data_IF_143532555656
#
_entry.id   IF_143532555656
#
_cell.length_a   1.000
_cell.length_b   1.000
_cell.length_c   1.000
_cell.angle_alpha   90.00
_cell.angle_beta   90.00
_cell.angle_gamma   90.00
#
_symmetry.space_group_name_H-M   'P 1'
#
loop_
_entity.id
_entity.type
_entity.pdbx_description
1 polymer ?
#
# COMPACT_ATOMS: atom_id res chain seq x y z
N UNK A 1 -0.97 -12.69 -5.13
CA UNK A 1 -0.38 -12.66 -6.15
C UNK A 1 0.57 -14.06 -6.02
N UNK A 2 0.02 -14.85 -4.29
CA UNK A 2 0.82 -16.19 -4.10
C UNK A 2 -0.35 -17.26 -4.52
N UNK A 3 -1.38 -17.19 -4.81
CA UNK A 3 -1.75 -18.08 -5.37
C UNK A 3 -2.80 -18.58 -4.57
N UNK A 4 -2.78 -18.72 -3.00
CA UNK A 4 -3.33 -18.67 -2.02
C UNK A 4 -3.00 -17.61 -1.03
N UNK A 5 -4.27 -17.43 0.18
CA UNK A 5 -4.45 -16.52 1.04
C UNK A 5 -2.92 -16.67 2.14
N UNK A 6 -2.09 -15.61 2.46
CA UNK A 6 -1.05 -15.64 3.17
C UNK A 6 -1.68 -15.15 4.72
N UNK A 7 -2.76 -14.27 4.75
CA UNK A 7 -3.03 -14.15 5.83
C UNK A 7 -4.61 -14.06 5.62
N UNK A 8 -5.50 -14.62 6.58
CA UNK A 8 -6.80 -15.28 6.94
C UNK A 8 -7.43 -15.05 7.93
N UNK A 9 -8.28 -15.38 8.25
CA UNK A 9 -9.49 -15.50 9.13
C UNK A 9 -9.49 -17.19 9.61
N UNK A 10 -9.45 -17.81 10.05
CA UNK A 10 -8.07 -19.37 10.09
C UNK A 10 -9.27 -20.27 11.61
N UNK A 11 -11.02 -19.69 11.16
CA UNK A 11 -12.26 -19.58 12.39
C UNK A 11 -12.17 -21.37 12.91
N UNK A 12 -11.65 -22.68 11.50
CA UNK A 12 -11.47 -23.88 11.80
C UNK A 12 -10.56 -23.94 12.72
N UNK A 13 -9.50 -23.18 13.24
CA UNK A 13 -8.09 -23.68 13.71
C UNK A 13 -8.45 -23.23 15.12
N UNK A 14 -8.70 -21.70 15.05
CA UNK A 14 -8.94 -20.58 15.87
C UNK A 14 -9.74 -20.00 16.52
N UNK A 15 -10.55 -19.62 17.06
CA UNK A 15 -11.24 -18.63 17.40
C UNK A 15 -10.80 -17.10 17.41
N UNK A 16 -10.87 -16.41 16.60
CA UNK A 16 -9.93 -14.68 16.39
C UNK A 16 -11.07 -14.08 16.97
N UNK A 17 -10.60 -12.40 17.51
CA UNK A 17 -11.13 -11.94 17.96
C UNK A 17 -11.33 -11.05 16.97
N UNK A 18 -12.66 -10.47 16.26
CA UNK A 18 -13.07 -9.33 14.89
C UNK A 18 -11.82 -8.05 15.19
N UNK A 19 -11.36 -7.60 14.08
CA UNK A 19 -10.47 -6.42 14.14
C UNK A 19 -10.91 -5.69 12.75
N UNK A 20 -11.67 -5.07 12.79
CA UNK A 20 -11.90 -4.27 11.80
C UNK A 20 -11.60 -3.74 10.60
N UNK A 21 -10.79 -4.05 9.55
CA UNK A 21 -9.81 -3.27 8.19
C UNK A 21 -8.76 -4.26 8.39
N UNK A 22 -8.71 -4.91 9.31
CA UNK A 22 -7.05 -5.98 9.54
C UNK A 22 -7.37 -7.16 8.78
N UNK A 23 -6.34 -7.65 7.73
CA UNK A 23 -6.43 -8.89 7.41
C UNK A 23 -5.88 -10.00 7.98
N UNK A 24 -6.77 -10.30 9.19
CA UNK A 24 -6.43 -11.34 10.38
C UNK A 24 -5.03 -11.97 10.30
N UNK A 25 -4.65 -12.89 10.89
CA UNK A 25 -3.43 -13.60 11.02
C UNK A 25 -2.94 -13.89 10.05
N UNK A 26 -1.87 -14.65 9.63
CA UNK A 26 -0.93 -15.22 8.78
C UNK A 26 -1.51 -16.38 8.73
N UNK A 27 -1.42 -17.43 7.60
CA UNK A 27 -2.30 -18.60 7.87
C UNK A 27 -1.08 -19.90 7.88
N UNK A 28 -1.63 -21.30 8.39
CA UNK A 28 -0.41 -21.89 8.43
C UNK A 28 0.88 -22.36 7.10
N UNK A 29 2.03 -21.97 7.35
CA UNK A 29 2.89 -22.17 6.44
C UNK A 29 3.44 -21.42 5.87
N UNK A 30 2.51 -19.96 6.17
CA UNK A 30 3.52 -18.37 5.55
C UNK A 30 3.88 -18.13 7.24
N UNK A 31 5.01 -17.81 6.71
CA UNK A 31 5.74 -17.04 8.00
C UNK A 31 5.71 -15.46 7.71
N UNK A 32 4.96 -14.36 7.88
CA UNK A 32 4.83 -13.39 7.63
C UNK A 32 5.09 -12.52 8.07
N UNK A 33 6.02 -11.64 7.85
CA UNK A 33 7.16 -10.18 8.82
C UNK A 33 6.94 -8.85 7.85
N UNK A 34 7.09 -8.09 8.88
CA UNK A 34 7.43 -6.77 8.27
C UNK A 34 8.72 -6.42 8.14
N UNK A 35 9.62 -5.64 7.74
CA UNK A 35 10.92 -5.33 7.22
C UNK A 35 10.81 -3.19 7.10
N UNK A 36 11.20 -2.95 7.25
CA UNK A 36 11.85 -1.68 7.71
C UNK A 36 12.57 -0.92 6.30
N UNK A 37 12.45 0.03 6.33
CA UNK A 37 13.46 0.69 5.25
C UNK A 37 15.35 0.50 5.54
N UNK A 38 15.08 0.19 6.31
CA UNK A 38 16.59 0.46 6.90
C UNK A 38 17.30 -1.60 7.20
N UNK A 39 16.13 -2.56 6.15
CA UNK A 39 16.18 -3.75 6.34
C UNK A 39 16.61 -4.65 7.76
N UNK A 40 15.77 -3.85 8.97
CA UNK A 40 15.80 -4.34 9.91
C UNK A 40 14.29 -4.84 10.05
N UNK A 41 13.63 -6.20 10.73
CA UNK A 41 12.45 -6.19 11.25
C UNK A 41 11.71 -5.95 12.37
N UNK A 42 10.71 -4.63 11.96
CA UNK A 42 9.79 -4.32 12.60
C UNK A 42 9.18 -4.42 13.84
N UNK A 43 9.32 -3.87 14.70
CA UNK A 43 8.49 -4.35 16.23
C UNK A 43 6.82 -4.38 16.01
N UNK A 44 6.00 -4.77 16.80
CA UNK A 44 4.26 -4.62 16.32
C UNK A 44 3.99 -3.53 16.27
N UNK A 45 3.37 -2.81 15.46
CA UNK A 45 2.67 -1.92 15.09
C UNK A 45 3.65 -0.59 14.44
N UNK A 46 5.02 -1.40 14.35
CA UNK A 46 5.87 -0.34 13.45
C UNK A 46 5.52 -0.45 12.04
N UNK A 47 5.85 0.52 10.93
CA UNK A 47 5.33 0.38 9.27
C UNK A 47 6.38 -0.27 8.85
N UNK A 48 6.35 -1.11 7.83
CA UNK A 48 7.76 -1.54 6.69
C UNK A 48 6.92 -1.99 5.66
N UNK A 49 7.54 -2.87 4.92
CA UNK A 49 6.99 -4.00 3.59
C UNK A 49 7.16 -4.97 4.31
N UNK A 50 5.47 -5.54 3.33
CA UNK A 50 5.32 -7.03 4.18
C UNK A 50 5.97 -7.77 3.45
N UNK A 51 6.44 -8.81 3.74
CA UNK A 51 7.03 -10.10 3.58
C UNK A 51 6.88 -11.05 4.02
N UNK A 52 7.41 -12.29 3.47
CA UNK A 52 7.14 -13.83 3.70
C UNK A 52 8.43 -14.75 3.48
N UNK A 53 8.68 -14.83 4.94
CA UNK A 53 9.53 -15.36 5.00
C UNK A 53 9.97 -16.59 4.09
N UNK A 54 11.26 -17.07 3.36
CA UNK A 54 11.04 -18.19 2.78
C UNK A 54 11.93 -19.57 3.14
N UNK A 55 11.15 -20.87 2.99
CA UNK A 55 10.18 -21.32 1.68
C UNK A 55 9.28 -20.65 2.08
N UNK A 56 8.91 -20.32 0.88
CA UNK A 56 7.18 -20.84 0.49
C UNK A 56 6.47 -22.27 1.05
N UNK A 57 4.89 -22.09 1.51
CA UNK A 57 4.56 -23.52 1.55
C UNK A 57 4.20 -23.61 0.28
N UNK A 58 4.21 -25.45 -0.28
CA UNK A 58 3.54 -25.89 -1.09
C UNK A 58 2.20 -25.13 -1.78
N UNK A 59 1.90 -25.20 -3.25
CA UNK A 59 1.29 -24.42 -3.54
C UNK A 59 0.80 -22.98 -3.51
N UNK A 60 2.04 -22.31 -3.36
CA UNK A 60 2.27 -20.69 -3.58
C UNK A 60 3.26 -21.08 -5.25
N UNK A 61 2.18 -19.73 -5.79
CA UNK A 61 2.73 -19.89 -7.09
C UNK A 61 4.17 -20.09 -6.93
N UNK A 62 4.90 -20.98 -7.88
CA UNK A 62 6.55 -21.58 -8.11
C UNK A 62 7.11 -20.47 -8.78
N UNK A 63 6.63 -19.75 -10.10
CA UNK A 63 7.26 -19.01 -10.43
C UNK A 63 6.98 -18.23 -11.91
N UNK A 64 6.84 -17.53 -12.51
CA UNK A 64 6.23 -16.84 -13.70
C UNK A 64 6.35 -17.71 -15.11
N UNK A 65 5.27 -17.49 -15.72
CA UNK A 65 5.47 -18.79 -17.07
C UNK A 65 7.03 -18.25 -18.18
N UNK A 66 7.49 -18.87 -18.64
CA UNK A 66 8.41 -18.68 -19.04
C UNK A 66 9.98 -17.51 -18.63
N UNK A 67 9.37 -17.21 -17.46
CA UNK A 67 10.03 -16.25 -16.60
C UNK A 67 10.63 -16.07 -15.16
N UNK A 68 11.05 -17.42 -14.88
CA UNK A 68 12.13 -17.70 -13.97
C UNK A 68 12.70 -17.03 -12.98
N UNK A 69 13.54 -15.91 -13.90
CA UNK A 69 14.72 -15.04 -13.41
C UNK A 69 14.03 -13.97 -13.48
N UNK A 70 12.99 -13.10 -14.15
CA UNK A 70 12.08 -12.10 -13.63
C UNK A 70 11.30 -12.37 -12.23
N UNK A 71 11.18 -13.69 -12.14
CA UNK A 71 10.51 -14.17 -11.24
C UNK A 71 11.26 -13.61 -9.81
N UNK A 72 12.12 -14.27 -9.59
CA UNK A 72 13.38 -14.10 -8.70
C UNK A 72 14.05 -12.79 -8.36
N UNK A 73 14.16 -11.88 -9.63
CA UNK A 73 14.36 -10.90 -9.72
C UNK A 73 13.42 -9.60 -9.17
N UNK A 74 11.77 -9.79 -9.24
CA UNK A 74 10.89 -8.56 -8.66
C UNK A 74 10.64 -9.28 -6.88
N UNK A 75 10.49 -10.80 -7.12
CA UNK A 75 9.79 -11.04 -5.75
C UNK A 75 11.13 -11.35 -4.40
N UNK A 76 11.83 -11.51 -4.99
CA UNK A 76 13.62 -12.38 -4.13
C UNK A 76 14.44 -11.08 -3.63
N UNK A 77 14.85 -10.49 -4.95
CA UNK A 77 15.65 -9.65 -4.52
C UNK A 77 16.01 -8.35 -3.84
N UNK A 78 15.06 -7.92 -3.08
CA UNK A 78 14.95 -6.86 -2.24
C UNK A 78 14.99 -7.10 -0.82
N UNK A 79 14.99 -8.01 0.07
CA UNK A 79 15.21 -8.96 0.96
C UNK A 79 15.74 -10.00 1.22
N UNK A 80 16.73 -10.35 1.65
CA UNK A 80 17.64 -11.66 1.43
C UNK A 80 16.75 -12.72 2.50
N UNK A 81 16.03 -13.93 2.14
CA UNK A 81 15.41 -14.68 2.30
C UNK A 81 14.36 -14.75 2.74
N UNK A 82 13.45 -13.45 2.42
CA UNK A 82 11.96 -13.09 1.85
C UNK A 82 11.52 -12.93 0.40
N UNK A 83 10.28 -13.52 0.71
CA UNK A 83 9.46 -13.32 -0.70
C UNK A 83 8.71 -11.68 -0.45
N UNK A 84 8.83 -11.04 -1.43
CA UNK A 84 8.21 -9.71 -1.36
C UNK A 84 6.45 -9.92 -1.89
N UNK A 85 5.75 -9.26 -1.04
CA UNK A 85 4.36 -8.60 -1.37
C UNK A 85 3.96 -7.50 -2.17
N UNK A 86 5.06 -6.65 -1.87
CA UNK A 86 4.54 -5.35 -2.58
C UNK A 86 3.78 -4.78 -1.82
N UNK A 87 3.19 -4.93 -0.52
CA UNK A 87 2.44 -4.25 0.71
C UNK A 87 2.69 -3.82 1.45
N UNK A 88 2.48 -2.41 2.08
CA UNK A 88 3.35 -1.51 3.21
C UNK A 88 2.53 -1.67 4.34
N UNK A 89 2.59 -1.94 5.79
CA UNK A 89 1.79 -2.08 6.51
C UNK A 89 2.69 -2.85 7.34
N UNK A 90 1.61 -3.03 8.61
CA UNK A 90 2.42 -3.32 10.18
C UNK A 90 1.85 -4.84 10.68
N UNK A 91 2.09 -5.45 11.60
CA UNK A 91 1.77 -6.19 12.59
C UNK A 91 1.59 -5.75 13.90
N UNK A 92 0.46 -6.23 14.61
CA UNK A 92 -0.10 -5.38 15.73
C UNK A 92 0.65 -7.03 17.21
N UNK A 93 0.42 -6.54 18.35
CA UNK A 93 0.81 -7.05 19.08
C UNK A 93 0.53 -8.74 19.32
N UNK A 94 -1.10 -8.66 18.97
CA UNK A 94 -1.91 -10.07 19.07
C UNK A 94 -1.40 -10.66 17.57
N UNK A 95 -0.61 -9.80 16.70
CA UNK A 95 -0.28 -11.07 15.43
C UNK A 95 -0.77 -10.83 14.57
N UNK A 96 -1.78 -9.44 14.12
CA UNK A 96 -2.86 -8.90 12.91
C UNK A 96 -1.81 -8.32 12.28
N UNK A 97 -2.58 -8.79 10.86
CA UNK A 97 -1.40 -8.12 9.73
C UNK A 97 -2.42 -6.94 9.49
N UNK A 98 -2.01 -5.34 9.39
CA UNK A 98 -2.55 -4.70 8.69
C UNK A 98 -2.34 -4.08 7.56
N UNK A 99 -2.70 -4.26 5.84
CA UNK A 99 -2.38 -3.92 4.77
C UNK A 99 -2.77 -2.21 4.96
N UNK A 100 -1.97 -1.15 4.58
CA UNK A 100 -1.97 0.15 4.50
C UNK A 100 -2.06 1.13 3.07
N UNK A 101 -1.34 -0.19 2.01
CA UNK A 101 -1.26 0.28 0.57
C UNK A 101 -0.13 -0.39 0.19
N UNK A 102 -0.36 -0.51 -1.19
CA UNK A 102 1.10 -1.25 -2.07
C UNK A 102 2.66 0.07 -1.88
N UNK A 103 3.40 -0.53 -1.43
CA UNK A 103 5.06 -0.13 -1.90
C UNK A 103 5.29 0.71 -2.87
N UNK A 104 4.76 0.35 -4.06
CA UNK A 104 4.36 0.67 -5.50
C UNK A 104 3.77 2.01 -5.12
N UNK A 105 2.56 2.30 -5.09
CA UNK A 105 1.84 2.92 -4.78
C UNK A 105 2.04 4.04 -3.26
N UNK A 106 3.33 4.28 -2.95
CA UNK A 106 3.62 5.02 -2.00
C UNK A 106 4.83 6.38 -2.59
N UNK A 107 4.00 7.35 -2.48
CA UNK A 107 5.26 8.69 -2.69
C UNK A 107 5.67 9.08 -1.63
N UNK A 108 7.06 9.22 -1.67
CA UNK A 108 8.39 10.05 -0.78
C UNK A 108 7.87 11.42 -0.94
N UNK A 109 7.47 11.70 -0.08
CA UNK A 109 7.59 13.41 -0.02
C UNK A 109 8.42 14.12 1.55
N UNK A 110 9.93 14.01 1.05
CA UNK A 110 10.39 14.98 2.46
C UNK A 110 10.60 14.11 3.08
N UNK A 111 10.17 12.67 3.17
CA UNK A 111 10.69 11.54 4.16
C UNK A 111 9.82 11.20 4.71
N UNK A 112 8.41 11.34 4.28
CA UNK A 112 6.52 10.94 4.41
C UNK A 112 6.72 10.52 3.46
N UNK A 113 6.04 8.94 4.29
CA UNK A 113 5.30 7.90 3.09
C UNK A 113 4.06 8.37 2.73
N UNK A 114 3.30 8.43 1.37
CA UNK A 114 2.12 9.25 1.25
C UNK A 114 1.38 8.13 0.37
N UNK A 115 0.11 7.42 0.72
CA UNK A 115 -0.71 6.52 0.25
C UNK A 115 -1.34 7.22 -1.00
N UNK A 116 -0.54 6.74 -2.38
CA UNK A 116 -2.21 7.48 -3.60
C UNK A 116 -3.47 6.95 -3.38
N UNK A 117 -3.37 5.72 -2.71
CA UNK A 117 -4.88 5.31 -3.00
C UNK A 117 -5.73 6.29 -1.55
N UNK A 118 -5.05 6.75 -0.22
CA UNK A 118 -5.42 7.32 0.53
C UNK A 118 -5.96 9.05 0.32
N UNK A 119 -5.10 9.15 -1.07
CA UNK A 119 -5.17 10.47 -1.80
C UNK A 119 -6.49 10.84 -2.64
N UNK A 120 -6.71 9.71 -3.48
CA UNK A 120 -7.41 9.18 -4.44
C UNK A 120 -8.95 9.28 -3.75
N UNK A 121 -8.97 8.65 -2.32
CA UNK A 121 -9.86 8.37 -1.85
C UNK A 121 -10.51 9.24 -1.58
N UNK A 122 -9.92 10.39 -0.70
CA UNK A 122 -10.34 11.77 -0.38
C UNK A 122 -10.67 12.36 -1.96
N UNK A 123 -9.88 12.68 -3.12
CA UNK A 123 -10.54 13.28 -4.48
C UNK A 123 -11.62 12.62 -4.95
N UNK A 124 -12.01 11.33 -4.34
CA UNK A 124 -13.42 10.76 -5.17
C UNK A 124 -14.50 11.12 -4.24
N UNK A 125 -14.78 11.05 -3.15
CA UNK A 125 -15.63 12.41 -2.29
C UNK A 125 -15.98 13.28 -3.34
N UNK A 126 -15.43 14.60 -3.94
CA UNK A 126 -15.72 15.61 -4.72
C UNK A 126 -16.62 15.11 -5.41
N UNK A 127 -17.80 15.97 -5.69
CA UNK A 127 -18.92 16.11 -6.42
C UNK A 127 -18.82 15.94 -7.56
N UNK A 128 -17.44 16.83 -8.02
CA UNK A 128 -17.06 16.81 -9.52
C UNK A 128 -16.56 15.92 -10.43
N UNK A 129 -16.01 15.64 -9.43
CA UNK A 129 -14.99 14.02 -9.82
C UNK A 129 -15.66 12.81 -9.84
N UNK A 130 -15.73 12.37 -11.14
CA UNK A 130 -15.58 10.82 -11.80
C UNK A 130 -14.78 9.80 -11.44
N UNK A 131 -13.80 10.23 -11.73
CA UNK A 131 -12.55 9.23 -11.54
C UNK A 131 -11.38 10.09 -11.24
N UNK A 132 -10.39 9.45 -10.38
CA UNK A 132 -9.03 9.99 -9.85
C UNK A 132 -7.83 9.29 -10.53
N UNK A 133 -6.64 9.28 -10.17
CA UNK A 133 -5.67 8.90 -10.14
C UNK A 133 -4.52 9.73 -9.24
N UNK A 134 -3.73 9.26 -8.47
CA UNK A 134 -2.46 10.30 -7.65
C UNK A 134 -1.17 9.52 -8.43
N UNK A 135 -0.64 10.06 -8.64
CA UNK A 135 1.01 9.64 -9.16
C UNK A 135 2.28 10.87 -8.72
N UNK A 136 3.29 9.92 -8.37
CA UNK A 136 4.26 10.41 -7.73
C UNK A 136 5.94 10.95 -8.54
N UNK A 137 5.70 12.51 -8.81
CA UNK A 137 7.01 12.75 -9.79
C UNK A 137 8.24 13.20 -9.18
N UNK A 138 9.15 13.11 -9.80
CA UNK A 138 10.54 12.99 -8.77
C UNK A 138 10.42 14.97 -9.15
N UNK A 139 11.42 14.86 -7.46
CA UNK A 139 11.39 16.56 -7.73
C UNK A 139 12.81 16.57 -6.46
N UNK A 140 13.65 17.51 -6.90
CA UNK A 140 15.22 17.58 -6.39
C UNK A 140 15.08 17.60 -5.14
N UNK A 141 14.49 18.54 -4.39
CA UNK A 141 14.08 18.95 -3.09
C UNK A 141 13.42 17.74 -2.17
N UNK A 142 12.24 17.72 -2.08
CA UNK A 142 11.64 16.82 -1.90
C UNK A 142 11.62 15.24 -2.16
N UNK A 143 12.57 14.71 -2.91
CA UNK A 143 12.46 13.50 -3.31
C UNK A 143 11.15 13.22 -4.38
N UNK A 144 10.10 13.62 -4.16
CA UNK A 144 8.61 13.66 -5.08
C UNK A 144 7.97 14.23 -4.69
N UNK A 145 7.38 14.62 -5.63
CA UNK A 145 5.79 15.24 -5.62
C UNK A 145 4.45 14.78 -5.64
N UNK A 146 3.41 14.91 -5.18
CA UNK A 146 2.56 14.02 -5.79
C UNK A 146 1.46 14.90 -7.03
N UNK A 147 0.90 14.11 -8.05
CA UNK A 147 -0.14 14.59 -8.73
C UNK A 147 -0.97 14.11 -8.83
N UNK A 148 -2.17 14.94 -8.99
CA UNK A 148 -3.71 14.28 -8.87
C UNK A 148 -4.03 14.57 -10.41
N UNK A 149 -4.11 13.44 -11.13
CA UNK A 149 -5.53 13.35 -12.56
C UNK A 149 -6.68 13.33 -12.05
N UNK A 150 -7.34 14.15 -12.04
CA UNK A 150 -9.18 13.78 -12.28
C UNK A 150 -9.82 13.93 -14.04
N UNK A 151 -10.89 13.18 -13.32
CA UNK A 151 -11.75 13.34 -14.57
C UNK A 151 -13.12 13.80 -13.83
N UNK A 152 -13.48 14.43 -14.49
CA UNK A 152 -14.66 14.99 -14.10
C UNK A 152 -15.94 14.36 -14.73
N UNK A 153 -17.12 14.33 -13.95
CA UNK A 153 -18.73 13.92 -14.52
C UNK A 153 -19.04 14.97 -15.52
N UNK A 154 -20.18 14.45 -16.68
CA UNK A 154 -20.95 15.21 -17.33
C UNK A 154 -21.40 16.07 -16.91
N UNK A 155 -21.15 17.03 -17.24
CA UNK A 155 -22.41 18.82 -17.06
C UNK A 155 -22.33 19.11 -15.94
N UNK A 156 -20.58 19.01 -15.35
CA UNK A 156 -20.02 19.94 -14.66
C UNK A 156 -20.02 21.01 -15.49
N UNK A 157 -20.25 22.07 -14.36
CA UNK A 157 -20.23 23.67 -14.85
C UNK A 157 -19.24 24.56 -14.22
N UNK A 158 -18.54 24.28 -12.92
CA UNK A 158 -17.62 24.55 -12.60
C UNK A 158 -16.49 24.94 -13.12
N UNK A 159 -15.52 26.29 -13.51
CA UNK A 159 -14.31 26.40 -13.94
C UNK A 159 -13.51 25.11 -12.74
N UNK A 160 -12.38 24.63 -13.61
CA UNK A 160 -10.98 24.23 -12.85
C UNK A 160 -10.47 24.60 -12.58
N UNK A 161 -10.36 25.79 -11.98
CA UNK A 161 -9.32 26.33 -11.28
C UNK A 161 -10.40 26.03 -9.74
N UNK A 162 -11.28 26.50 -9.61
CA UNK A 162 -12.15 25.97 -7.90
C UNK A 162 -12.15 24.52 -7.96
N UNK A 163 -11.98 24.01 -9.05
CA UNK A 163 -12.43 22.31 -8.43
C UNK A 163 -10.61 22.17 -8.11
N UNK A 164 -10.08 22.30 -8.86
CA UNK A 164 -8.04 22.08 -8.27
C UNK A 164 -8.52 22.68 -6.92
N UNK A 165 -8.72 23.69 -6.80
CA UNK A 165 -8.62 24.65 -5.13
C UNK A 165 -9.03 23.73 -4.00
N UNK A 166 -10.66 23.48 -4.86
CA UNK A 166 -11.27 22.65 -3.48
C UNK A 166 -10.84 21.16 -3.37
N UNK A 167 -10.11 20.63 -4.73
CA UNK A 167 -9.44 19.30 -4.35
C UNK A 167 -8.25 19.56 -3.38
N UNK A 168 -7.34 20.30 -3.59
CA UNK A 168 -6.43 20.46 -2.84
C UNK A 168 -6.52 20.93 -1.17
N UNK A 169 -7.54 21.71 -1.04
CA UNK A 169 -8.11 21.51 0.51
C UNK A 169 -8.48 20.64 1.29
N UNK A 170 -9.18 19.72 0.54
CA UNK A 170 -10.13 18.64 1.16
C UNK A 170 -8.76 17.40 1.45
N UNK A 171 -7.42 17.44 -0.05
CA UNK A 171 -6.69 16.13 0.15
C UNK A 171 -5.89 17.34 2.08
N UNK A 172 -5.37 18.43 1.96
CA UNK A 172 -4.77 18.93 2.89
C UNK A 172 -5.49 18.79 4.76
N UNK A 173 -6.70 18.91 4.08
CA UNK A 173 -7.53 18.87 5.59
C UNK A 173 -7.89 17.30 6.00
N UNK A 174 -8.17 16.36 5.00
CA UNK A 174 -7.95 14.84 5.45
C UNK A 174 -6.83 14.24 5.61
N UNK A 175 -5.64 14.32 4.88
CA UNK A 175 -4.45 13.55 4.48
C UNK A 175 -3.56 14.12 5.21
N UNK A 176 -3.66 15.99 4.88
CA UNK A 176 -2.42 16.72 6.01
C UNK A 176 -1.74 16.96 5.16
N UNK A 177 -1.24 18.55 5.09
CA UNK A 177 -0.38 19.44 4.51
C UNK A 177 0.81 18.87 3.60
N UNK A 178 1.21 17.76 4.00
CA UNK A 178 2.35 17.49 2.97
C UNK A 178 1.94 16.44 2.24
N UNK A 179 0.78 15.98 2.06
CA UNK A 179 0.26 15.51 0.62
C UNK A 179 -0.67 16.16 -0.06
N UNK A 180 -0.98 17.68 0.32
CA UNK A 180 -1.78 18.95 -0.70
C UNK A 180 -0.53 19.26 -1.75
N UNK A 181 -1.06 19.15 -2.92
CA UNK A 181 -1.17 19.06 -4.54
C UNK A 181 -0.14 20.94 -4.44
N UNK A 182 0.40 21.15 -5.63
CA UNK A 182 0.61 22.75 -5.54
C UNK A 182 0.18 22.92 -6.93
#
# INVERSE_FOLDING_TARGET
ETSWAMSSNCTGIEMMKTKYGSACKAVPGYDVKVIKPNQELAKPNEMGDIVVKLPLPPGTFPTLWNADKRYKETYMSNYEGYYQTYDAGHIDEDGYVWIMSRTDDIINVAGHRLSTGAIEEVLSEHQSVAECAVVGIADKLKGQLPIGLLALKTGVTKDNETICKECVQMVRDKVGPVAAFK
#
